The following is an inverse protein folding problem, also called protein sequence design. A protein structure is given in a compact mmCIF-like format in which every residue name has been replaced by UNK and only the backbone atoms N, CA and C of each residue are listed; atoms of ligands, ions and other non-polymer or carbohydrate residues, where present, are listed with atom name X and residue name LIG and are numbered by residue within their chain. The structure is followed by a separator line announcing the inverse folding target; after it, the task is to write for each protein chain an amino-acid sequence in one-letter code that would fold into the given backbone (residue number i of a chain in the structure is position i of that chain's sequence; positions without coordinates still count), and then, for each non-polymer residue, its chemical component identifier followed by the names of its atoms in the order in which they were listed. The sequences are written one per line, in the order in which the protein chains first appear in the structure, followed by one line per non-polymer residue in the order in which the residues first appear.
data_IF_912627276023
#
_entry.id   IF_912627276023
#
_cell.length_a   1.000
_cell.length_b   1.000
_cell.length_c   1.000
_cell.angle_alpha   90.00
_cell.angle_beta   90.00
_cell.angle_gamma   90.00
#
_symmetry.space_group_name_H-M   'P 1'
#
loop_
_entity.id
_entity.type
_entity.pdbx_description
1 polymer ?
#
# COMPACT_ATOMS: atom_id res chain seq x y z
N UNK A 1 25.12 -5.05 -4.92
CA UNK A 1 25.04 -6.70 -4.35
C UNK A 1 24.07 -7.42 -3.63
N UNK A 2 23.59 -6.98 -2.39
CA UNK A 2 22.88 -7.35 -1.00
C UNK A 2 21.81 -7.41 -1.12
N UNK A 3 20.99 -6.48 -1.87
CA UNK A 3 20.10 -5.84 -2.39
C UNK A 3 19.05 -6.70 -3.54
N UNK A 4 19.98 -6.99 -4.60
CA UNK A 4 19.52 -8.06 -5.62
C UNK A 4 19.76 -9.50 -4.92
N UNK A 5 20.21 -9.87 -3.91
CA UNK A 5 20.16 -11.31 -3.25
C UNK A 5 18.73 -11.51 -2.76
N UNK A 6 18.15 -10.11 -1.50
CA UNK A 6 17.16 -10.38 -0.88
C UNK A 6 16.13 -10.41 -2.13
N UNK A 7 16.06 -9.86 -3.09
CA UNK A 7 14.63 -9.81 -4.21
C UNK A 7 14.52 -11.43 -4.90
N UNK A 8 16.09 -11.73 -4.94
CA UNK A 8 15.68 -13.79 -5.83
C UNK A 8 15.14 -14.40 -4.34
N UNK A 9 15.89 -14.20 -3.23
CA UNK A 9 15.14 -14.85 -2.03
C UNK A 9 13.66 -14.69 -2.03
N UNK A 10 13.36 -13.48 -1.63
CA UNK A 10 11.94 -13.28 -1.56
C UNK A 10 10.92 -13.76 -3.18
N UNK A 11 11.52 -13.84 -4.06
CA UNK A 11 10.61 -14.25 -5.59
C UNK A 11 10.68 -15.59 -5.81
N UNK A 12 11.76 -16.29 -4.79
CA UNK A 12 11.96 -17.88 -4.31
C UNK A 12 10.88 -18.36 -3.29
N UNK A 13 10.41 -17.54 -2.53
CA UNK A 13 9.94 -17.60 -1.42
C UNK A 13 8.45 -18.10 -1.86
N UNK A 14 8.10 -17.00 -2.42
CA UNK A 14 7.10 -16.64 -3.37
C UNK A 14 6.24 -17.46 -4.08
N UNK A 15 6.99 -18.19 -5.28
CA UNK A 15 7.08 -19.13 -5.50
C UNK A 15 6.47 -20.43 -5.32
N UNK A 16 7.25 -21.06 -4.11
CA UNK A 16 7.51 -21.97 -3.13
C UNK A 16 6.04 -22.02 -2.37
N UNK A 17 5.31 -20.96 -2.19
CA UNK A 17 4.21 -20.97 -1.68
C UNK A 17 3.13 -20.72 -2.38
N UNK A 18 3.14 -20.09 -3.47
CA UNK A 18 2.18 -20.48 -4.54
C UNK A 18 2.26 -22.06 -5.07
N UNK A 19 3.40 -22.85 -5.29
CA UNK A 19 3.10 -24.38 -5.23
C UNK A 19 2.56 -25.15 -4.08
N UNK A 20 3.05 -24.47 -2.90
CA UNK A 20 1.89 -25.31 -1.72
C UNK A 20 0.53 -24.98 -1.63
N UNK A 21 0.18 -23.55 -2.25
CA UNK A 21 -1.15 -23.60 -2.58
C UNK A 21 -2.59 -23.99 -3.17
N UNK A 22 -1.33 -24.38 -4.02
CA UNK A 22 -2.21 -25.53 -5.53
C UNK A 22 -1.96 -26.97 -5.15
N UNK A 23 -0.93 -27.32 -4.36
CA UNK A 23 -1.00 -28.75 -3.93
C UNK A 23 -1.84 -28.85 -2.70
N UNK A 24 -2.54 -27.93 -1.93
CA UNK A 24 -3.73 -27.95 -1.59
C UNK A 24 -4.80 -28.17 -1.80
N UNK A 25 -4.74 -27.57 -3.40
CA UNK A 25 -6.45 -27.76 -4.03
C UNK A 25 -6.17 -29.27 -4.26
N UNK A 26 -5.27 -29.95 -4.86
CA UNK A 26 -5.33 -31.38 -5.67
C UNK A 26 -5.41 -32.23 -4.63
N UNK A 27 -5.74 -31.86 -3.35
CA UNK A 27 -6.12 -32.47 -1.87
C UNK A 27 -7.69 -33.09 -2.67
N UNK A 28 -8.65 -32.12 -2.45
CA UNK A 28 -9.84 -32.14 -3.23
C UNK A 28 -9.89 -32.63 -4.32
N UNK A 29 -9.60 -32.56 -5.52
CA UNK A 29 -10.17 -32.80 -6.80
C UNK A 29 -10.17 -34.82 -6.76
N UNK A 30 -9.49 -35.42 -6.40
CA UNK A 30 -9.44 -36.72 -6.36
C UNK A 30 -11.56 -37.06 -5.64
N UNK A 31 -11.35 -36.38 -4.78
CA UNK A 31 -12.46 -36.44 -4.07
C UNK A 31 -13.58 -35.80 -4.76
N UNK A 32 -13.46 -34.63 -5.33
CA UNK A 32 -14.71 -34.66 -6.09
C UNK A 32 -14.66 -35.70 -6.97
N UNK A 33 -13.38 -35.70 -7.97
CA UNK A 33 -13.74 -37.04 -9.02
C UNK A 33 -14.73 -38.53 -8.85
N UNK A 34 -14.22 -38.40 -7.83
CA UNK A 34 -15.06 -39.71 -6.97
C UNK A 34 -16.77 -39.69 -7.01
N UNK A 35 -16.98 -38.47 -6.55
CA UNK A 35 -18.39 -38.04 -5.98
C UNK A 35 -18.66 -37.78 -7.69
N UNK A 36 -18.41 -37.08 -8.71
CA UNK A 36 -18.27 -36.70 -9.43
C UNK A 36 -19.28 -37.74 -10.71
N UNK A 37 -18.34 -39.06 -10.29
CA UNK A 37 -18.35 -40.44 -11.25
C UNK A 37 -19.06 -41.43 -10.41
N UNK A 38 -19.13 -41.37 -8.75
CA UNK A 38 -20.29 -42.19 -8.08
C UNK A 38 -21.95 -41.53 -8.59
N UNK A 39 -21.78 -40.52 -8.95
CA UNK A 39 -23.51 -40.07 -9.23
C UNK A 39 -23.59 -40.22 -10.71
N UNK A 40 -22.65 -39.98 -11.76
CA UNK A 40 -22.37 -40.60 -13.00
C UNK A 40 -23.40 -42.09 -13.59
N UNK A 41 -22.68 -42.99 -12.40
CA UNK A 41 -22.70 -44.74 -12.44
C UNK A 41 -23.99 -45.10 -11.83
N UNK A 42 -25.01 -44.54 -10.83
CA UNK A 42 -25.69 -44.85 -10.66
C UNK A 42 -27.30 -45.01 -11.56
N UNK A 43 -26.84 -44.83 -12.65
CA UNK A 43 -27.57 -45.27 -13.96
C UNK A 43 -27.47 -46.93 -14.40
N UNK A 44 -26.07 -47.46 -14.25
CA UNK A 44 -25.60 -48.51 -14.67
C UNK A 44 -24.32 -48.28 -14.03
N UNK A 45 -23.65 -49.56 -13.28
CA UNK A 45 -22.72 -49.63 -12.68
C UNK A 45 -21.84 -50.75 -13.38
N UNK A 46 -21.04 -50.35 -14.21
CA UNK A 46 -19.91 -51.47 -14.23
C UNK A 46 -18.58 -51.31 -13.34
N UNK A 47 -18.33 -52.32 -12.61
CA UNK A 47 -17.88 -52.71 -11.23
C UNK A 47 -16.14 -52.77 -11.95
N UNK A 48 -15.99 -52.90 -12.99
CA UNK A 48 -14.28 -53.49 -13.16
C UNK A 48 -13.38 -51.81 -13.64
N UNK A 49 -14.70 -51.22 -14.17
CA UNK A 49 -14.31 -49.50 -14.70
C UNK A 49 -14.04 -48.69 -13.39
N UNK A 50 -15.18 -49.10 -12.35
CA UNK A 50 -15.48 -48.05 -10.92
C UNK A 50 -13.77 -48.83 -10.28
N UNK A 51 -13.50 -50.11 -10.20
CA UNK A 51 -12.62 -50.09 -9.28
C UNK A 51 -10.93 -49.86 -9.88
N UNK A 52 -10.64 -49.97 -11.03
CA UNK A 52 -9.70 -49.17 -12.22
C UNK A 52 -9.28 -47.77 -11.64
N UNK A 53 -10.52 -47.37 -11.95
CA UNK A 53 -10.58 -45.62 -11.65
C UNK A 53 -10.50 -45.13 -9.99
N UNK A 54 -11.06 -45.89 -9.34
CA UNK A 54 -10.90 -45.65 -7.53
C UNK A 54 -9.58 -45.82 -7.20
N UNK A 55 -8.46 -46.67 -8.00
CA UNK A 55 -7.42 -47.15 -8.15
C UNK A 55 -6.60 -45.78 -8.56
N UNK A 56 -6.67 -45.73 -9.77
CA UNK A 56 -6.17 -44.58 -10.15
C UNK A 56 -5.85 -43.22 -9.69
N UNK A 57 -7.10 -43.00 -8.48
CA UNK A 57 -7.00 -41.88 -7.49
C UNK A 57 -6.74 -42.08 -6.33
N UNK A 58 -6.47 -43.14 -5.83
CA UNK A 58 -5.80 -43.76 -4.54
C UNK A 58 -4.32 -43.41 -4.96
N UNK A 59 -3.90 -43.50 -5.88
CA UNK A 59 -2.45 -43.06 -7.02
C UNK A 59 -2.18 -41.38 -7.22
N UNK A 60 -2.94 -40.98 -7.10
CA UNK A 60 -3.12 -39.86 -7.78
C UNK A 60 -2.71 -39.08 -5.73
N UNK A 61 -3.69 -39.87 -5.03
CA UNK A 61 -3.47 -39.08 -3.97
C UNK A 61 -2.53 -39.36 -2.86
N UNK A 62 -1.82 -40.44 -3.74
CA UNK A 62 -0.55 -40.54 -2.92
C UNK A 62 0.82 -40.15 -3.49
N UNK A 63 0.61 -40.03 -4.58
CA UNK A 63 1.05 -38.79 -5.41
C UNK A 63 1.51 -37.85 -4.40
N UNK A 64 -0.09 -37.26 -4.79
CA UNK A 64 0.05 -35.79 -4.09
C UNK A 64 0.26 -35.30 -2.62
N UNK A 65 0.45 -36.74 -2.01
CA UNK A 65 0.78 -36.64 -0.51
C UNK A 65 2.55 -36.41 -0.82
N UNK A 66 3.24 -37.55 -1.26
CA UNK A 66 4.71 -37.54 -1.68
C UNK A 66 4.99 -35.92 -1.99
N UNK A 67 4.63 -35.25 -2.93
CA UNK A 67 5.27 -34.32 -3.58
C UNK A 67 5.00 -33.03 -2.43
N UNK A 68 3.77 -33.43 -1.35
CA UNK A 68 3.68 -32.00 -0.59
C UNK A 68 5.04 -32.52 0.37
N UNK A 69 4.75 -33.67 0.77
CA UNK A 69 6.06 -34.03 1.82
C UNK A 69 7.85 -33.46 1.29
N UNK A 70 7.94 -33.81 -0.30
CA UNK A 70 9.28 -33.26 -0.76
C UNK A 70 9.18 -31.71 -0.98
N UNK A 71 7.87 -31.04 -1.41
CA UNK A 71 7.92 -29.78 -1.02
C UNK A 71 8.24 -29.09 0.19
N UNK A 72 8.03 -29.54 1.58
CA UNK A 72 8.04 -29.55 2.73
C UNK A 72 9.46 -29.61 3.32
N UNK A 73 9.90 -30.31 2.89
CA UNK A 73 11.66 -30.69 2.89
C UNK A 73 12.27 -29.49 1.78
N UNK A 74 12.02 -29.26 0.69
CA UNK A 74 12.52 -28.18 0.62
C UNK A 74 12.51 -26.42 1.31
N UNK A 75 11.16 -26.47 1.26
CA UNK A 75 11.06 -25.18 2.31
C UNK A 75 11.69 -25.35 3.26
N UNK A 76 12.01 -26.18 3.95
CA UNK A 76 12.46 -26.28 5.04
C UNK A 76 14.22 -26.07 5.21
N UNK A 77 14.28 -26.66 4.38
CA UNK A 77 16.07 -26.83 3.94
C UNK A 77 16.43 -25.78 3.23
N UNK A 78 15.89 -24.80 2.46
CA UNK A 78 16.09 -23.82 1.79
C UNK A 78 16.01 -22.54 2.73
N UNK A 79 15.60 -22.66 4.45
CA UNK A 79 15.55 -21.53 5.12
C UNK A 79 17.06 -21.61 5.77
N UNK A 80 17.88 -20.48 4.91
CA UNK A 80 19.16 -20.51 5.38
C UNK A 80 20.41 -20.78 4.02
N UNK A 81 20.14 -21.53 3.41
CA UNK A 81 21.49 -22.06 2.30
C UNK A 81 20.43 -21.77 0.97
N UNK A 82 21.44 -21.42 0.06
CA UNK A 82 21.69 -21.46 -1.31
C UNK A 82 21.61 -22.47 -2.07
N UNK A 83 20.29 -23.44 -1.95
CA UNK A 83 19.91 -24.55 -2.75
C UNK A 83 19.57 -24.43 -4.24
N UNK A 84 20.29 -24.75 -4.95
CA UNK A 84 19.91 -24.37 -6.42
C UNK A 84 18.79 -25.33 -7.13
N UNK A 85 17.56 -25.52 -6.10
CA UNK A 85 16.30 -26.50 -6.55
C UNK A 85 15.98 -25.60 -8.02
N UNK A 86 15.96 -26.01 -9.22
CA UNK A 86 15.53 -25.61 -10.76
C UNK A 86 13.66 -25.74 -10.18
N UNK A 87 13.15 -25.26 -9.38
CA UNK A 87 11.30 -25.32 -8.85
C UNK A 87 10.54 -25.10 -10.55
N UNK A 88 11.06 -24.40 -11.51
CA UNK A 88 10.44 -24.49 -12.79
C UNK A 88 10.17 -26.26 -13.09
N UNK A 89 11.46 -26.51 -12.99
CA UNK A 89 11.66 -28.21 -13.93
C UNK A 89 10.71 -28.85 -12.76
N UNK A 90 10.96 -28.76 -11.63
CA UNK A 90 10.14 -29.47 -10.42
C UNK A 90 8.52 -29.39 -10.89
N UNK A 91 8.12 -28.19 -10.96
CA UNK A 91 6.75 -28.29 -11.10
C UNK A 91 6.84 -28.50 -12.68
N UNK A 92 7.26 -28.17 -13.54
CA UNK A 92 6.78 -28.82 -15.06
C UNK A 92 6.79 -30.42 -14.84
N UNK A 93 7.84 -30.99 -13.88
CA UNK A 93 7.71 -32.34 -13.83
C UNK A 93 6.47 -32.97 -13.28
N UNK A 94 6.02 -32.03 -12.37
CA UNK A 94 5.07 -32.50 -11.03
C UNK A 94 3.31 -32.37 -12.47
N UNK A 95 3.11 -31.30 -13.32
CA UNK A 95 2.61 -30.95 -13.81
C UNK A 95 2.52 -31.95 -15.24
N UNK A 96 3.39 -32.56 -15.71
CA UNK A 96 3.39 -33.52 -16.88
C UNK A 96 2.91 -35.42 -16.69
N UNK A 97 2.91 -35.59 -15.01
CA UNK A 97 2.53 -36.63 -14.56
C UNK A 97 1.16 -36.52 -14.52
N UNK A 98 0.32 -35.21 -14.06
CA UNK A 98 -0.61 -35.05 -13.78
C UNK A 98 -1.63 -34.81 -14.35
N UNK A 99 -0.85 -34.61 -15.72
CA UNK A 99 -1.54 -34.46 -17.43
C UNK A 99 -1.94 -36.21 -17.99
N UNK A 100 -0.52 -36.90 -17.33
CA UNK A 100 -0.99 -38.65 -17.66
C UNK A 100 -1.73 -39.25 -17.04
N UNK A 101 -1.79 -38.71 -15.31
CA UNK A 101 -2.94 -38.99 -14.76
C UNK A 101 -4.45 -38.68 -14.82
N UNK A 102 -4.03 -37.82 -15.62
CA UNK A 102 -5.68 -37.37 -16.25
C UNK A 102 -6.19 -37.77 -17.20
N UNK A 103 -5.00 -37.90 -18.24
CA UNK A 103 -5.45 -39.08 -19.11
C UNK A 103 -6.17 -40.06 -19.11
N UNK A 104 -4.95 -41.05 -18.10
CA UNK A 104 -5.69 -42.28 -17.61
C UNK A 104 -7.04 -41.90 -17.40
N UNK A 105 -7.48 -41.12 -16.36
CA UNK A 105 -9.12 -40.93 -15.96
C UNK A 105 -9.78 -40.51 -16.92
N UNK A 106 -9.46 -39.67 -17.88
CA UNK A 106 -10.12 -39.49 -19.24
C UNK A 106 -10.41 -40.85 -19.97
N UNK A 107 -9.65 -42.05 -20.03
CA UNK A 107 -9.74 -43.25 -20.89
C UNK A 107 -10.61 -43.91 -20.17
N UNK A 108 -10.41 -44.15 -19.12
CA UNK A 108 -11.59 -45.17 -17.86
C UNK A 108 -12.50 -44.58 -18.22
N UNK A 109 -12.91 -43.47 -18.30
CA UNK A 109 -14.37 -42.71 -17.98
C UNK A 109 -14.93 -42.63 -19.01
N UNK A 110 -14.48 -42.63 -20.75
CA UNK A 110 -15.12 -42.59 -21.99
C UNK A 110 -14.34 -42.95 -22.83
N UNK A 111 -12.91 -42.56 -22.63
CA UNK A 111 -11.75 -42.49 -23.87
C UNK A 111 -12.33 -41.18 -24.12
N UNK A 112 -12.88 -40.86 -26.01
CA UNK A 112 -13.58 -39.85 -26.19
C UNK A 112 -14.72 -39.29 -26.16
N UNK A 113 -15.87 -40.13 -25.55
CA UNK A 113 -16.90 -39.33 -24.91
C UNK A 113 -16.50 -39.21 -23.73
N UNK A 114 -15.71 -39.00 -22.91
CA UNK A 114 -15.61 -38.48 -21.55
C UNK A 114 -15.61 -37.18 -21.46
N UNK A 115 -16.53 -36.89 -20.10
CA UNK A 115 -16.91 -35.08 -20.27
C UNK A 115 -15.55 -34.72 -19.04
N UNK A 116 -14.70 -35.43 -18.70
CA UNK A 116 -13.41 -35.53 -17.94
C UNK A 116 -12.34 -34.47 -18.85
N UNK A 117 -12.49 -34.52 -20.04
CA UNK A 117 -11.60 -33.78 -21.09
C UNK A 117 -11.08 -32.23 -20.59
N UNK A 118 -12.36 -31.87 -19.78
CA UNK A 118 -12.88 -30.20 -19.02
C UNK A 118 -11.59 -30.15 -18.44
N UNK A 119 -11.04 -31.40 -17.70
CA UNK A 119 -10.43 -30.95 -16.60
C UNK A 119 -9.07 -30.57 -16.43
N UNK A 120 -8.82 -31.15 -18.14
CA UNK A 120 -7.02 -30.38 -18.82
C UNK A 120 -7.17 -28.98 -18.22
N UNK A 121 -8.31 -28.50 -18.25
CA UNK A 121 -8.26 -26.64 -18.25
C UNK A 121 -7.84 -26.08 -16.97
N UNK A 122 -7.83 -27.13 -15.65
CA UNK A 122 -7.30 -27.33 -14.59
C UNK A 122 -6.04 -26.80 -14.54
N UNK A 123 -5.40 -28.27 -15.43
CA UNK A 123 -3.68 -28.54 -15.32
C UNK A 123 -3.29 -27.35 -16.04
N UNK A 124 -4.15 -26.92 -17.39
CA UNK A 124 -3.37 -25.53 -18.11
C UNK A 124 -3.15 -24.39 -17.70
N UNK A 125 -4.52 -23.70 -17.08
CA UNK A 125 -4.18 -22.96 -15.57
C UNK A 125 -3.20 -22.91 -15.06
N UNK A 126 -3.09 -23.79 -14.30
CA UNK A 126 -1.76 -24.09 -13.06
C UNK A 126 -0.79 -23.39 -13.68
N UNK A 127 -0.44 -24.75 -14.67
CA UNK A 127 0.89 -24.36 -15.91
C UNK A 127 1.18 -22.79 -16.07
N UNK A 128 -0.26 -21.86 -16.87
CA UNK A 128 0.38 -20.79 -17.14
C UNK A 128 0.49 -19.66 -15.79
N UNK A 129 -0.29 -20.14 -14.48
CA UNK A 129 0.40 -19.39 -13.76
C UNK A 129 1.63 -19.61 -13.15
N UNK A 130 1.92 -21.00 -12.58
CA UNK A 130 3.50 -20.98 -11.88
C UNK A 130 4.29 -21.44 -12.99
N UNK A 131 4.61 -21.70 -14.05
CA UNK A 131 5.76 -21.92 -14.82
C UNK A 131 6.06 -21.04 -15.72
N UNK A 132 7.53 -21.03 -16.05
CA UNK A 132 7.18 -19.78 -17.35
C UNK A 132 6.76 -20.10 -18.41
N UNK A 133 6.90 -19.28 -19.52
CA UNK A 133 6.09 -19.78 -20.59
C UNK A 133 6.56 -20.35 -21.77
N UNK A 134 7.84 -20.75 -21.72
CA UNK A 134 8.13 -21.86 -22.52
C UNK A 134 7.92 -23.53 -22.03
N UNK A 135 7.95 -23.63 -20.29
CA UNK A 135 7.51 -24.77 -20.16
C UNK A 135 5.93 -24.90 -19.88
N UNK A 136 5.25 -23.89 -19.90
CA UNK A 136 3.94 -24.02 -19.98
C UNK A 136 3.87 -24.21 -21.42
N UNK A 137 4.17 -23.61 -22.75
CA UNK A 137 3.70 -24.00 -23.92
C UNK A 137 4.14 -25.47 -24.34
N UNK A 138 5.05 -25.74 -23.69
CA UNK A 138 5.59 -27.38 -23.95
C UNK A 138 4.59 -28.62 -22.79
N UNK A 139 4.40 -27.94 -21.68
CA UNK A 139 3.23 -29.07 -21.16
C UNK A 139 1.82 -28.64 -21.78
N UNK A 140 1.35 -27.60 -22.45
CA UNK A 140 0.18 -27.95 -23.25
C UNK A 140 0.78 -28.38 -24.39
N UNK A 141 1.82 -29.03 -25.19
CA UNK A 141 2.27 -29.64 -26.38
C UNK A 141 2.26 -31.00 -26.14
N UNK A 142 2.58 -31.55 -24.66
CA UNK A 142 2.42 -32.78 -24.17
C UNK A 142 1.04 -33.14 -24.20
N UNK A 143 0.57 -32.42 -23.53
CA UNK A 143 -1.02 -32.62 -23.41
C UNK A 143 -1.96 -32.97 -24.38
N UNK A 144 -1.56 -31.86 -25.27
CA UNK A 144 -2.40 -31.79 -26.87
C UNK A 144 -1.89 -33.32 -27.42
N UNK A 145 -0.93 -34.40 -27.15
CA UNK A 145 0.08 -35.26 -27.93
C UNK A 145 -0.71 -36.30 -27.10
N UNK A 146 -1.00 -36.16 -25.82
CA UNK A 146 -1.07 -37.48 -25.19
C UNK A 146 -2.90 -37.50 -25.31
N UNK A 147 -3.70 -36.37 -25.52
CA UNK A 147 -5.13 -37.00 -25.69
C UNK A 147 -5.36 -37.07 -27.35
N UNK A 148 -4.48 -36.75 -28.10
CA UNK A 148 -4.73 -37.08 -29.39
C UNK A 148 -4.02 -38.41 -29.59
N UNK A 149 -2.83 -38.80 -28.86
CA UNK A 149 -2.71 -40.31 -29.04
C UNK A 149 -3.65 -41.44 -28.45
N UNK A 150 -4.24 -40.95 -27.14
CA UNK A 150 -5.38 -41.81 -26.81
C UNK A 150 -6.61 -41.75 -28.02
N UNK A 151 -6.68 -40.47 -28.62
CA UNK A 151 -7.75 -40.69 -29.47
C UNK A 151 -7.93 -41.66 -30.58
N UNK A 152 -6.53 -41.04 -30.96
CA UNK A 152 -5.89 -42.31 -32.31
C UNK A 152 -5.52 -43.58 -31.86
N UNK A 153 -5.39 -43.70 -30.74
CA UNK A 153 -5.16 -45.37 -30.54
C UNK A 153 -6.53 -46.29 -30.20
N UNK A 154 -7.77 -45.48 -29.75
CA UNK A 154 -8.91 -45.79 -29.78
C UNK A 154 -9.38 -46.00 -31.06
N UNK A 155 -9.38 -44.70 -32.27
CA UNK A 155 -9.79 -45.04 -33.40
C UNK A 155 -9.17 -46.19 -34.87
N UNK A 156 -8.01 -46.46 -34.04
CA UNK A 156 -7.08 -47.64 -34.93
C UNK A 156 -7.38 -49.21 -34.14
N UNK A 157 -8.18 -49.29 -32.70
CA UNK A 157 -8.04 -50.30 -32.66
C UNK A 157 -6.90 -50.72 -31.39
N UNK A 158 -6.52 -50.02 -31.57
CA UNK A 158 -4.90 -50.35 -30.78
C UNK A 158 -5.12 -50.74 -28.90
N UNK A 159 -6.23 -49.74 -28.64
CA UNK A 159 -6.73 -49.42 -27.47
C UNK A 159 -8.35 -49.69 -27.26
N UNK A 160 -8.43 -50.30 -26.26
CA UNK A 160 -10.01 -50.93 -26.52
C UNK A 160 -10.72 -49.76 -26.01
N UNK A 161 -11.82 -49.18 -26.60
CA UNK A 161 -12.74 -47.94 -26.48
C UNK A 161 -13.37 -48.72 -25.06
N UNK A 162 -13.58 -47.31 -24.08
CA UNK A 162 -14.57 -47.87 -22.79
C UNK A 162 -15.57 -47.44 -23.01
N UNK A 163 -16.33 -47.70 -23.86
CA UNK A 163 -18.11 -47.25 -24.06
C UNK A 163 -18.83 -47.12 -22.61
N UNK A 164 -18.97 -46.44 -22.26
CA UNK A 164 -20.29 -45.86 -20.44
C UNK A 164 -21.66 -46.08 -21.59
N UNK A 165 -21.64 -45.07 -22.51
CA UNK A 165 -23.16 -45.23 -23.39
C UNK A 165 -23.41 -47.09 -24.26
N UNK A 166 -24.42 -47.87 -23.97
CA UNK A 166 -24.69 -48.61 -24.40
C UNK A 166 -25.61 -48.30 -25.29
N UNK A 167 -25.36 -47.10 -26.46
CA UNK A 167 -25.93 -46.80 -27.63
C UNK A 167 -25.07 -46.91 -28.71
N UNK A 168 -25.98 -48.05 -29.56
CA UNK A 168 -25.90 -49.03 -30.41
C UNK A 168 -24.93 -47.11 -31.95
N UNK A 169 -24.49 -46.29 -31.20
CA UNK A 169 -23.81 -45.52 -32.41
C UNK A 169 -22.36 -45.17 -32.58
N UNK A 170 -21.66 -46.20 -33.30
CA UNK A 170 -20.46 -46.26 -33.21
C UNK A 170 -19.70 -44.59 -33.70
N UNK A 171 -19.65 -43.58 -32.45
CA UNK A 171 -19.49 -42.50 -32.74
C UNK A 171 -17.95 -42.28 -32.88
N UNK A 172 -17.27 -43.11 -32.43
CA UNK A 172 -15.74 -43.16 -32.34
C UNK A 172 -15.18 -43.77 -33.97
N UNK A 173 -16.10 -44.50 -34.45
CA UNK A 173 -15.85 -45.14 -36.17
C UNK A 173 -16.14 -43.99 -36.98
N UNK A 174 -16.50 -42.89 -36.53
CA UNK A 174 -16.49 -41.74 -37.49
C UNK A 174 -15.20 -40.83 -37.52
N UNK A 175 -14.32 -41.35 -38.56
CA UNK A 175 -13.28 -40.38 -38.61
C UNK A 175 -13.34 -38.86 -38.80
N UNK A 176 -14.37 -38.51 -39.32
CA UNK A 176 -14.69 -36.77 -39.44
C UNK A 176 -14.94 -36.62 -38.13
N UNK A 177 -15.98 -37.23 -37.42
CA UNK A 177 -16.41 -36.83 -36.36
C UNK A 177 -15.38 -36.40 -35.05
N UNK A 178 -14.62 -37.59 -34.79
CA UNK A 178 -13.84 -37.45 -34.07
C UNK A 178 -12.38 -36.78 -34.18
N UNK A 179 -12.16 -36.45 -35.41
CA UNK A 179 -10.71 -35.18 -36.18
C UNK A 179 -11.54 -33.91 -35.59
N UNK A 180 -12.22 -33.71 -35.90
CA UNK A 180 -13.36 -32.43 -35.85
C UNK A 180 -13.36 -32.42 -34.38
N UNK A 181 -14.00 -33.10 -33.58
CA UNK A 181 -14.35 -33.03 -32.26
C UNK A 181 -12.65 -32.93 -31.51
N UNK A 182 -11.56 -33.66 -31.69
CA UNK A 182 -10.06 -33.98 -31.30
C UNK A 182 -9.48 -32.23 -31.21
N UNK A 183 -9.62 -31.75 -33.09
CA UNK A 183 -9.26 -30.51 -33.58
C UNK A 183 -9.60 -29.22 -32.68
N UNK A 184 -10.59 -29.55 -32.19
CA UNK A 184 -11.81 -28.46 -31.70
C UNK A 184 -11.15 -28.22 -29.68
N UNK A 185 -10.65 -29.25 -29.54
CA UNK A 185 -10.75 -29.58 -28.18
C UNK A 185 -9.33 -28.59 -27.89
N UNK A 186 -8.21 -29.69 -29.04
CA UNK A 186 -6.81 -29.15 -29.12
C UNK A 186 -6.84 -27.57 -28.68
N UNK A 187 -7.65 -27.01 -29.79
CA UNK A 187 -7.76 -25.62 -30.13
C UNK A 187 -8.02 -24.91 -29.31
N UNK A 188 -9.52 -25.44 -28.65
CA UNK A 188 -10.09 -24.29 -27.55
C UNK A 188 -9.24 -24.47 -26.20
N UNK A 189 -7.96 -25.38 -25.56
CA UNK A 189 -7.32 -26.00 -24.97
C UNK A 189 -6.34 -24.46 -25.09
N UNK A 190 -5.66 -24.65 -26.37
CA UNK A 190 -4.58 -23.62 -26.82
C UNK A 190 -5.12 -22.23 -26.20
N UNK A 191 -6.02 -22.02 -27.29
CA UNK A 191 -6.64 -20.63 -26.79
C UNK A 191 -6.54 -20.28 -25.64
N UNK A 192 -7.86 -21.12 -24.77
CA UNK A 192 -7.94 -20.94 -23.50
C UNK A 192 -5.97 -20.67 -22.48
N UNK A 193 -5.13 -21.58 -22.82
CA UNK A 193 -4.19 -21.46 -22.31
C UNK A 193 -3.12 -20.14 -22.71
N UNK A 194 -3.44 -19.72 -24.11
CA UNK A 194 -2.81 -18.53 -24.83
C UNK A 194 -3.69 -17.43 -23.74
N UNK A 195 -4.55 -17.21 -23.69
CA UNK A 195 -5.27 -16.09 -23.34
C UNK A 195 -5.08 -15.94 -21.49
N UNK A 196 -5.52 -17.55 -20.76
CA UNK A 196 -4.59 -17.58 -19.24
C UNK A 196 -3.08 -16.73 -18.80
N UNK A 197 -2.48 -16.78 -20.42
CA UNK A 197 -1.46 -16.81 -20.06
C UNK A 197 -0.87 -15.00 -19.82
N UNK A 198 -1.47 -14.75 -21.23
CA UNK A 198 -2.08 -13.30 -21.56
C UNK A 198 -2.00 -12.12 -20.47
N UNK A 199 -3.06 -12.73 -19.85
CA UNK A 199 -3.68 -12.63 -18.73
C UNK A 199 -3.11 -12.01 -17.41
N UNK A 200 -2.43 -13.61 -16.97
CA UNK A 200 -1.56 -13.60 -16.16
C UNK A 200 -0.52 -12.67 -15.91
N UNK A 201 0.45 -12.48 -17.54
CA UNK A 201 1.70 -11.43 -17.77
C UNK A 201 1.20 -10.33 -17.34
N UNK A 202 -0.15 -9.82 -18.29
CA UNK A 202 -0.46 -8.12 -17.64
C UNK A 202 -1.16 -7.93 -16.40
N UNK A 203 -1.47 -8.79 -15.91
CA UNK A 203 -2.21 -8.65 -14.41
C UNK A 203 -0.74 -8.49 -13.63
N UNK A 204 0.54 -9.15 -13.76
CA UNK A 204 1.55 -9.20 -13.32
C UNK A 204 2.33 -7.76 -13.19
N UNK A 205 2.25 -7.23 -14.41
CA UNK A 205 2.76 -6.09 -15.19
C UNK A 205 2.55 -4.68 -14.56
N UNK A 206 0.74 -4.85 -14.34
CA UNK A 206 -0.40 -4.18 -14.05
C UNK A 206 0.32 -3.73 -12.28
N UNK A 207 0.40 -4.70 -11.48
CA UNK A 207 0.12 -4.85 -9.97
C UNK A 207 1.88 -4.29 -9.48
N UNK A 208 3.16 -4.56 -10.55
CA UNK A 208 4.26 -4.35 -10.41
C UNK A 208 4.58 -2.87 -10.74
N UNK A 209 4.05 -2.04 -11.76
CA UNK A 209 3.92 -0.87 -12.34
C UNK A 209 3.08 -0.32 -11.00
N UNK A 210 2.10 -0.72 -10.65
CA UNK A 210 1.31 -0.08 -9.47
C UNK A 210 1.75 0.24 -7.88
N UNK A 211 2.90 -1.11 -7.72
CA UNK A 211 3.59 -1.01 -6.84
C UNK A 211 4.82 -0.17 -6.40
N UNK A 212 5.01 0.22 -7.96
CA UNK A 212 6.57 1.21 -8.61
C UNK A 212 5.72 2.66 -7.89
N UNK A 213 4.30 3.29 -8.93
CA UNK A 213 4.33 4.41 -8.67
C UNK A 213 3.72 4.66 -6.94
N UNK A 214 3.24 3.48 -6.10
CA UNK A 214 2.93 3.58 -4.95
C UNK A 214 3.92 4.00 -4.09
N UNK A 215 5.38 3.50 -4.40
CA UNK A 215 6.70 3.58 -3.95
C UNK A 215 7.05 5.12 -4.11
N UNK A 216 7.07 5.48 -5.49
CA UNK A 216 7.30 7.19 -5.78
C UNK A 216 6.72 8.02 -4.84
N UNK A 217 5.08 7.85 -5.52
CA UNK A 217 4.11 8.33 -4.72
C UNK A 217 4.20 8.94 -2.90
N UNK A 218 4.85 7.61 -1.99
CA UNK A 218 5.38 7.53 -1.12
C UNK A 218 6.80 8.71 -0.16
N UNK A 219 7.36 8.14 -1.57
CA UNK A 219 9.22 8.89 -1.48
C UNK A 219 8.85 10.74 -1.69
N UNK A 220 7.69 10.95 -2.75
CA UNK A 220 7.26 12.06 -2.85
C UNK A 220 6.79 12.84 -1.82
N UNK A 221 5.47 12.34 -1.32
CA UNK A 221 5.42 12.88 -0.32
C UNK A 221 5.57 13.03 1.18
N UNK A 222 7.00 11.91 1.97
CA UNK A 222 7.55 12.13 2.67
C UNK A 222 8.59 12.86 2.26
N UNK A 223 9.12 13.40 1.55
CA UNK A 223 9.64 14.41 1.01
C UNK A 223 9.28 15.99 1.26
N UNK A 224 7.73 15.78 0.88
CA UNK A 224 7.29 17.04 1.49
C UNK A 224 6.63 16.74 2.72
N UNK A 225 6.42 16.18 3.22
CA UNK A 225 6.40 16.46 5.01
C UNK A 225 7.67 16.86 5.52
N UNK A 226 8.97 16.70 4.91
CA UNK A 226 10.10 16.82 5.49
C UNK A 226 10.77 17.83 5.27
N UNK A 227 10.26 18.55 4.26
CA UNK A 227 10.57 19.78 3.60
C UNK A 227 9.28 20.49 4.69
N UNK A 228 8.16 20.53 4.97
CA UNK A 228 7.33 21.66 6.06
C UNK A 228 7.80 21.28 7.42
N UNK A 229 8.26 20.16 8.13
CA UNK A 229 8.63 19.85 8.73
C UNK A 229 10.18 20.68 9.47
N UNK A 230 10.70 21.01 8.46
CA UNK A 230 12.21 21.74 8.57
C UNK A 230 11.96 23.05 8.42
N UNK A 231 10.61 24.06 8.30
CA UNK A 231 10.67 25.05 8.35
C UNK A 231 10.50 25.51 9.99
N UNK A 232 10.87 26.49 10.22
CA UNK A 232 10.64 27.21 11.79
C UNK A 232 9.69 27.84 12.04
N UNK A 233 8.79 28.07 11.47
CA UNK A 233 7.43 28.89 11.18
C UNK A 233 6.37 27.62 11.18
N UNK A 234 5.44 27.93 12.35
CA UNK A 234 4.26 27.61 12.73
C UNK A 234 3.38 27.69 10.74
N UNK A 235 3.30 25.59 10.81
CA UNK A 235 2.42 25.95 9.50
C UNK A 235 1.31 25.44 9.66
N UNK A 236 0.42 25.48 9.40
CA UNK A 236 -1.16 24.91 9.49
C UNK A 236 -2.11 25.58 8.25
N UNK A 237 -2.91 23.99 8.01
CA UNK A 237 -3.77 24.37 7.38
C UNK A 237 -5.20 23.61 7.76
N UNK A 238 -6.00 24.47 7.65
CA UNK A 238 -7.69 24.22 8.23
C UNK A 238 -8.84 24.23 7.38
N UNK A 239 -10.02 23.46 7.21
CA UNK A 239 -10.51 23.11 6.33
C UNK A 239 -11.89 24.75 6.86
N UNK A 240 -12.84 25.35 5.96
CA UNK A 240 -13.30 26.06 6.18
C UNK A 240 -14.51 26.53 7.35
N UNK A 241 -14.36 24.98 8.56
CA UNK A 241 -14.89 24.74 9.53
C UNK A 241 -14.16 25.04 10.82
N UNK A 242 -12.61 25.15 10.33
CA UNK A 242 -11.88 25.40 11.84
C UNK A 242 -11.33 23.84 11.91
N UNK A 243 -11.51 22.70 10.85
CA UNK A 243 -11.38 21.96 11.65
C UNK A 243 -9.45 21.51 10.91
N UNK A 244 -8.66 21.19 11.79
CA UNK A 244 -7.26 21.07 11.46
C UNK A 244 -6.74 19.96 10.60
N UNK A 245 -6.81 20.21 9.42
CA UNK A 245 -6.26 19.28 8.35
C UNK A 245 -4.85 18.88 7.99
N UNK A 246 -4.18 19.78 8.46
CA UNK A 246 -2.32 19.75 8.34
C UNK A 246 -1.73 20.56 9.55
N UNK A 247 -0.66 19.82 9.92
CA UNK A 247 0.45 20.84 11.63
C UNK A 247 1.66 20.35 10.58
N UNK A 248 2.60 21.32 10.38
CA UNK A 248 3.85 20.81 10.71
C UNK A 248 4.59 19.96 12.04
N UNK A 249 5.64 19.45 12.62
CA UNK A 249 6.45 19.38 13.49
C UNK A 249 6.37 20.72 14.50
N UNK A 250 6.63 21.85 13.92
CA UNK A 250 7.51 22.84 14.64
C UNK A 250 5.75 23.39 15.20
N UNK A 251 4.88 23.75 14.51
CA UNK A 251 3.57 23.59 15.26
C UNK A 251 3.23 22.84 16.53
N UNK A 252 3.37 21.91 16.53
CA UNK A 252 3.12 20.84 16.93
C UNK A 252 4.18 20.87 18.36
N UNK A 253 5.39 21.40 18.13
CA UNK A 253 6.16 21.20 19.19
C UNK A 253 5.79 22.89 20.07
N UNK A 254 5.42 23.45 19.61
CA UNK A 254 5.72 25.12 19.91
C UNK A 254 4.26 24.82 20.77
N UNK A 255 3.68 24.22 20.45
CA UNK A 255 2.10 24.56 20.75
C UNK A 255 1.56 23.38 21.91
N UNK A 256 2.47 22.10 22.11
CA UNK A 256 2.71 21.57 22.85
C UNK A 256 1.60 20.47 22.87
N UNK A 257 0.67 19.94 21.47
CA UNK A 257 -0.53 19.20 20.99
C UNK A 257 0.28 17.94 20.35
N UNK A 258 -0.03 16.68 20.49
CA UNK A 258 0.52 15.42 19.40
C UNK A 258 -0.46 15.64 18.78
N UNK A 259 0.29 14.94 17.93
CA UNK A 259 -0.76 13.70 16.48
C UNK A 259 -1.96 13.10 16.64
N UNK A 260 -1.87 12.84 17.34
CA UNK A 260 -3.39 12.38 17.71
C UNK A 260 -4.46 13.60 18.60
N UNK A 261 -3.73 14.44 18.99
CA UNK A 261 -4.98 15.73 19.94
C UNK A 261 -5.16 16.23 18.25
N UNK A 262 -4.88 16.49 17.47
CA UNK A 262 -4.80 17.65 16.49
C UNK A 262 -5.71 16.91 15.46
N UNK A 263 -6.25 16.02 15.72
CA UNK A 263 -7.51 15.62 14.83
C UNK A 263 -8.49 15.46 15.43
N UNK A 264 -8.85 16.25 16.47
CA UNK A 264 -9.73 16.20 17.55
C UNK A 264 -9.95 17.88 17.65
N UNK A 265 -8.69 18.53 17.76
CA UNK A 265 -8.78 19.80 18.11
C UNK A 265 -9.47 20.92 16.82
N UNK A 266 -10.51 21.97 17.23
CA UNK A 266 -10.68 22.69 16.10
C UNK A 266 -9.45 24.13 16.38
N UNK A 267 -9.45 24.96 15.05
CA UNK A 267 -8.49 26.02 14.99
C UNK A 267 -8.68 27.09 15.90
N UNK A 268 -10.20 26.74 15.81
CA UNK A 268 -10.86 27.88 17.17
C UNK A 268 -10.28 27.91 18.33
N UNK A 269 -9.99 26.53 19.11
CA UNK A 269 -9.47 26.18 20.62
C UNK A 269 -8.86 26.99 20.81
N UNK A 270 -7.61 27.54 19.83
CA UNK A 270 -5.91 27.39 19.58
C UNK A 270 -6.04 29.11 19.54
N UNK A 271 -7.17 29.62 19.70
CA UNK A 271 -7.05 31.12 18.92
C UNK A 271 -7.78 31.67 20.63
N UNK A 272 -7.48 32.74 20.92
CA UNK A 272 -8.07 33.38 22.73
C UNK A 272 -9.45 32.92 22.83
N UNK A 273 -9.61 32.11 24.02
CA UNK A 273 -11.19 31.90 23.71
C UNK A 273 -11.95 32.76 24.63
N UNK A 274 -11.09 34.02 25.01
CA UNK A 274 -11.77 35.02 25.52
C UNK A 274 -12.62 36.33 24.87
N UNK A 275 -12.23 35.68 23.52
CA UNK A 275 -12.60 36.10 22.69
C UNK A 275 -13.62 35.19 21.54
N UNK A 276 -14.75 34.65 21.98
CA UNK A 276 -15.79 33.98 21.81
C UNK A 276 -16.07 34.23 19.50
N UNK A 277 -15.66 35.66 19.68
CA UNK A 277 -16.21 35.73 18.11
C UNK A 277 -14.89 36.20 17.12
N UNK A 278 -13.73 35.49 18.04
CA UNK A 278 -12.68 36.02 17.21
C UNK A 278 -12.38 35.30 15.57
N UNK A 279 -12.77 33.99 16.02
CA UNK A 279 -12.92 33.05 14.88
C UNK A 279 -13.74 33.26 13.81
N UNK A 280 -14.54 33.68 13.56
CA UNK A 280 -15.75 34.30 13.36
C UNK A 280 -15.57 35.08 12.30
N UNK A 281 -14.71 36.12 12.76
CA UNK A 281 -14.45 37.78 12.77
C UNK A 281 -12.94 37.62 11.42
N UNK A 282 -11.80 36.29 12.18
CA UNK A 282 -10.56 35.85 11.49
C UNK A 282 -11.33 34.62 9.91
N UNK A 283 -12.51 33.98 9.96
CA UNK A 283 -12.72 33.63 8.22
C UNK A 283 -13.35 34.48 7.72
N UNK A 284 -14.07 35.24 8.38
CA UNK A 284 -15.12 36.30 7.32
C UNK A 284 -14.96 36.97 6.42
N UNK A 285 -13.81 37.76 6.22
CA UNK A 285 -12.78 37.97 5.14
C UNK A 285 -12.56 37.31 3.94
N UNK A 286 -12.41 36.59 4.59
CA UNK A 286 -12.27 34.80 3.07
C UNK A 286 -13.04 34.46 2.59
N UNK A 287 -14.27 34.57 3.27
CA UNK A 287 -15.37 34.08 2.90
C UNK A 287 -16.08 35.39 1.86
N UNK A 288 -15.78 36.20 2.03
CA UNK A 288 -15.87 37.51 1.38
C UNK A 288 -15.45 37.67 -0.26
N UNK A 289 -14.26 37.20 -0.16
CA UNK A 289 -13.74 36.98 -1.65
C UNK A 289 -12.05 37.28 -1.19
N UNK A 290 -11.68 38.02 0.51
CA UNK A 290 -9.98 38.17 0.44
C UNK A 290 -9.11 36.39 0.27
N UNK A 291 -7.95 37.10 -0.33
CA UNK A 291 -7.09 35.31 -0.85
C UNK A 291 -6.09 35.42 0.12
N UNK A 292 -5.77 36.59 0.86
CA UNK A 292 -4.50 36.16 1.18
C UNK A 292 -4.57 37.68 2.85
N UNK A 293 -4.15 37.54 4.04
CA UNK A 293 -4.35 38.39 4.95
C UNK A 293 -3.05 38.33 5.76
N UNK A 294 -2.21 39.20 6.31
CA UNK A 294 -0.84 39.00 7.50
C UNK A 294 -2.61 39.25 8.69
N UNK A 295 -1.72 38.69 9.74
CA UNK A 295 -1.98 38.51 10.87
C UNK A 295 -1.03 38.47 12.33
N UNK A 296 -1.60 39.55 13.36
CA UNK A 296 -0.40 39.36 14.32
C UNK A 296 -1.88 39.25 15.66
N UNK A 297 -1.49 37.53 15.97
CA UNK A 297 -2.10 37.65 16.74
C UNK A 297 -1.91 36.61 18.13
N UNK A 298 -2.45 35.94 19.22
CA UNK A 298 -1.93 34.95 20.42
C UNK A 298 -2.76 33.60 20.54
N UNK A 299 -1.63 32.78 20.39
CA UNK A 299 -2.02 31.57 20.33
C UNK A 299 -2.22 30.75 21.45
N UNK A 300 -2.97 29.96 21.83
CA UNK A 300 -3.27 29.66 23.46
C UNK A 300 -2.30 28.04 23.28
N UNK A 301 -1.79 27.54 23.77
CA UNK A 301 -0.94 26.62 23.66
C UNK A 301 -1.85 25.20 24.61
N UNK A 302 -1.33 24.15 24.49
CA UNK A 302 -2.01 23.14 25.30
C UNK A 302 -1.92 23.38 27.04
N UNK A 303 -1.16 23.30 27.26
CA UNK A 303 -0.91 23.93 28.73
C UNK A 303 -1.61 25.46 29.00
N UNK A 304 -1.90 26.32 28.05
CA UNK A 304 -2.32 26.89 28.44
C UNK A 304 -1.99 28.81 28.35
N UNK A 305 -0.60 28.13 27.69
CA UNK A 305 0.36 29.42 27.82
C UNK A 305 0.03 30.42 26.50
N UNK A 306 0.79 31.65 26.79
CA UNK A 306 0.19 32.54 25.39
C UNK A 306 1.30 32.81 25.03
N UNK A 307 1.22 32.37 23.37
CA UNK A 307 2.72 32.49 22.35
C UNK A 307 1.96 33.71 21.22
N UNK A 308 2.97 34.75 21.15
CA UNK A 308 2.51 35.72 20.42
C UNK A 308 2.78 35.62 18.94
N UNK A 309 2.26 35.53 17.98
CA UNK A 309 2.68 34.87 16.75
C UNK A 309 2.17 36.05 15.37
N UNK A 310 2.52 36.39 14.49
CA UNK A 310 3.05 36.71 13.25
C UNK A 310 2.48 36.00 12.06
N UNK A 311 1.74 36.13 11.03
CA UNK A 311 1.88 35.22 9.75
C UNK A 311 1.31 36.32 9.04
N UNK A 312 0.53 35.30 7.83
CA UNK A 312 0.15 35.26 6.45
C UNK A 312 -0.70 33.96 6.60
N UNK A 313 -2.01 34.10 6.17
CA UNK A 313 -3.01 33.13 5.73
C UNK A 313 -3.35 33.06 4.29
N UNK A 314 -3.57 32.24 3.55
CA UNK A 314 -3.72 32.11 2.00
C UNK A 314 -5.14 30.97 2.16
N UNK A 315 -6.10 31.74 1.28
CA UNK A 315 -7.27 30.69 0.73
C UNK A 315 -7.05 30.40 -0.29
N UNK A 316 -7.49 28.67 -0.03
CA UNK A 316 -7.89 28.17 -1.48
C UNK A 316 -9.23 27.88 -1.54
N UNK A 317 -9.85 28.42 -3.07
CA UNK A 317 -11.37 28.39 -3.46
C UNK A 317 -11.22 27.67 -4.44
N UNK A 318 -12.56 26.75 -4.57
CA UNK A 318 -12.43 26.00 -5.96
C UNK A 318 -14.46 26.71 -6.01
N UNK A 319 -14.54 27.03 -7.65
CA UNK A 319 -15.77 27.00 -7.77
C UNK A 319 -16.25 28.50 -6.49
N UNK A 320 -15.54 29.34 -6.34
CA UNK A 320 -16.29 30.75 -5.67
C UNK A 320 -16.59 29.96 -4.45
N UNK A 321 -15.90 28.50 -4.08
CA UNK A 321 -16.47 28.56 -2.06
C UNK A 321 -15.14 28.43 -1.63
N UNK A 322 -15.33 28.86 -0.58
CA UNK A 322 -13.78 28.67 0.55
C UNK A 322 -13.62 26.91 1.36
N UNK A 323 -12.51 26.54 0.26
CA UNK A 323 -12.73 24.94 1.12
C UNK A 323 -11.52 24.58 1.94
N UNK A 324 -10.26 25.76 2.01
CA UNK A 324 -9.33 25.74 3.13
C UNK A 324 -8.39 26.86 3.37
N UNK A 325 -8.34 27.60 4.76
CA UNK A 325 -7.23 27.95 4.53
C UNK A 325 -6.01 27.27 4.90
N UNK A 326 -4.51 28.14 4.39
CA UNK A 326 -3.41 28.00 5.23
C UNK A 326 -2.64 29.38 5.84
N UNK A 327 -2.46 28.72 7.01
CA UNK A 327 -1.37 29.87 7.88
C UNK A 327 0.07 29.19 8.20
N UNK A 328 0.43 30.28 7.79
CA UNK A 328 2.21 30.60 8.38
C UNK A 328 2.80 31.85 9.36
N UNK A 329 2.72 31.19 9.89
CA UNK A 329 3.08 31.74 11.07
C UNK A 329 4.30 31.96 12.21
N UNK A 330 5.16 33.10 12.71
CA UNK A 330 6.10 33.21 13.29
C UNK A 330 6.33 33.67 14.77
N UNK A 331 6.19 32.54 15.59
CA UNK A 331 6.92 32.91 17.07
C UNK A 331 7.26 34.23 17.20
N UNK A 332 6.47 35.45 17.37
CA UNK A 332 7.61 36.61 17.56
C UNK A 332 7.87 36.69 19.17
N UNK A 333 7.44 36.00 20.27
CA UNK A 333 7.11 35.67 21.42
C UNK A 333 8.39 36.93 22.24
N UNK A 334 9.54 36.15 21.79
CA UNK A 334 10.66 36.79 22.34
C UNK A 334 11.08 37.70 21.72
N UNK A 335 10.72 38.42 20.48
CA UNK A 335 10.95 39.59 19.54
C UNK A 335 10.29 40.85 20.68
N UNK A 336 8.75 40.69 21.23
CA UNK A 336 8.03 40.45 22.03
C UNK A 336 8.32 41.52 23.24
N UNK A 337 9.06 40.49 23.67
CA UNK A 337 9.21 40.47 25.25
C UNK A 337 10.83 41.52 25.18
N UNK A 338 11.75 41.33 24.18
CA UNK A 338 13.07 41.90 24.21
C UNK A 338 12.67 43.35 23.73
N UNK A 339 11.43 43.65 22.75
CA UNK A 339 11.12 44.96 22.83
C UNK A 339 10.22 46.10 23.78
N UNK A 340 9.93 45.05 25.00
CA UNK A 340 8.88 45.57 25.85
C UNK A 340 10.47 45.99 26.88
N UNK A 341 11.07 45.23 27.36
CA UNK A 341 12.43 45.62 28.19
C UNK A 341 12.99 46.69 27.59
N UNK A 342 13.40 46.58 26.36
CA UNK A 342 14.01 48.04 26.00
C UNK A 342 13.63 48.88 26.22
N UNK A 343 11.94 49.27 26.10
CA UNK A 343 11.03 49.97 25.95
C UNK A 343 11.08 50.68 27.25
N UNK A 344 10.47 49.46 28.71
CA UNK A 344 11.19 49.93 29.66
C UNK A 344 12.37 50.38 30.41
N UNK A 345 13.74 50.26 29.61
CA UNK A 345 14.74 50.62 29.99
C UNK A 345 14.93 52.07 29.29
N UNK A 346 14.47 52.49 28.46
CA UNK A 346 14.38 53.66 27.92
C UNK A 346 13.64 54.35 28.66
N UNK A 347 12.82 54.19 29.42
CA UNK A 347 11.84 55.11 30.24
C UNK A 347 12.24 55.70 31.62
N UNK A 348 12.94 54.25 32.00
CA UNK A 348 13.88 54.89 33.61
C UNK A 348 14.93 55.68 33.28
N UNK A 349 15.35 55.47 31.83
CA UNK A 349 16.94 56.45 31.52
C UNK A 349 16.41 57.93 31.13
N UNK A 350 14.94 57.67 30.50
CA UNK A 350 14.54 59.28 30.36
C UNK A 350 13.89 59.51 32.27
N UNK A 351 13.38 59.13 32.65
CA UNK A 351 13.21 59.43 34.23
C UNK A 351 14.38 59.91 34.87
N UNK A 352 15.15 58.99 34.69
CA UNK A 352 16.78 59.41 35.23
C UNK A 352 17.68 60.67 35.13
N UNK A 353 17.21 60.40 33.52
CA UNK A 353 17.65 62.03 33.27
C UNK A 353 17.47 63.55 33.14
N UNK A 354 15.69 63.17 33.44
CA UNK A 354 15.13 64.57 34.39
C UNK A 354 15.34 64.41 35.70
N UNK A 355 15.49 63.62 36.40
CA UNK A 355 16.51 64.10 37.69
C UNK A 355 17.41 64.69 37.66
N UNK A 356 18.17 64.07 36.83
CA UNK A 356 19.98 64.41 37.01
C UNK A 356 19.76 66.10 36.47
N UNK A 357 19.25 66.46 35.63
CA UNK A 357 19.31 67.80 34.82
C UNK A 357 18.31 69.01 35.97
N UNK A 358 17.43 68.61 36.74
CA UNK A 358 16.67 69.34 38.15
C UNK A 358 18.09 69.20 39.22
N UNK A 359 19.13 68.20 39.14
CA UNK A 359 20.12 68.05 40.00
C UNK A 359 20.63 69.07 40.20
N UNK A 360 21.31 68.97 38.74
CA UNK A 360 22.48 70.16 38.19
C UNK A 360 21.76 71.54 38.58
N UNK A 361 20.89 71.49 38.30
CA UNK A 361 19.99 72.83 38.29
C UNK A 361 20.20 73.47 39.47
N UNK A 362 19.50 72.82 40.68
CA UNK A 362 19.77 73.17 42.13
C UNK A 362 21.16 73.13 42.57
N UNK A 363 21.82 72.87 42.12
CA UNK A 363 23.60 72.39 41.82
C UNK A 363 23.76 73.61 41.80
N UNK A 364 23.71 74.44 40.51
CA UNK A 364 24.16 75.32 40.12
C UNK A 364 23.31 77.49 40.88
N UNK A 365 21.95 76.74 41.27
CA UNK A 365 21.12 77.83 42.30
C UNK A 365 22.25 77.65 43.94
N UNK A 366 22.67 76.48 44.47
CA UNK A 366 23.22 76.06 45.49
C UNK A 366 24.63 77.38 45.30
N UNK A 367 25.26 76.54 44.38
CA UNK A 367 26.77 77.70 43.94
C UNK A 367 26.80 79.19 43.78
N UNK A 368 25.77 79.68 42.80
CA UNK A 368 25.39 81.37 42.77
C UNK A 368 25.21 81.53 44.04
N UNK A 369 24.13 81.11 45.21
CA UNK A 369 23.87 81.80 46.30
C UNK A 369 25.28 81.23 47.59
N UNK A 370 25.87 80.08 47.79
CA UNK A 370 27.02 80.21 48.36
C UNK A 370 28.05 81.81 48.11
N UNK A 371 28.19 81.78 46.52
CA UNK A 371 29.20 83.22 46.19
C UNK A 371 28.33 83.71 46.57
N UNK A 372 27.55 85.01 46.79
CA UNK A 372 26.85 85.84 46.95
C UNK A 372 26.81 85.78 48.67
N UNK A 373 26.41 84.65 49.46
CA UNK A 373 27.00 84.97 50.98
C UNK A 373 27.96 84.81 51.39
N UNK A 374 28.90 84.56 50.42
CA UNK A 374 30.53 84.40 50.98
C UNK A 374 31.43 85.89 50.40
N UNK A 375 30.62 86.77 49.39
CA UNK A 375 30.99 87.75 48.89
C UNK A 375 30.59 89.01 50.27
N UNK A 376 29.03 88.55 50.82
CA UNK A 376 28.68 89.67 51.88
C UNK A 376 29.35 89.41 53.01
N UNK A 377 29.77 88.36 53.75
CA UNK A 377 31.05 87.82 54.61
C UNK A 377 31.82 88.41 54.75
N UNK A 378 32.32 88.75 53.65
CA UNK A 378 34.11 89.25 53.19
C UNK A 378 33.33 90.59 52.94
N UNK A 379 32.17 90.85 53.09
CA UNK A 379 32.50 92.53 53.09
C UNK A 379 32.20 92.75 54.64
N UNK A 380 31.88 91.75 55.38
CA UNK A 380 31.26 91.96 56.70
C UNK A 380 32.34 91.66 57.65
N UNK A 381 33.54 91.13 56.95
CA UNK A 381 34.86 90.81 57.55
C UNK A 381 36.15 91.65 57.58
N UNK A 382 35.45 92.64 56.19
CA UNK A 382 36.76 93.76 56.10
C UNK A 382 36.52 95.29 56.55
N UNK A 383 35.46 95.19 57.72
CA UNK A 383 35.39 96.49 58.75
C UNK A 383 35.77 95.97 59.92
#
# INVERSE_FOLDING_TARGET
MIEQVKIKDVLFQEKVDKLFWILKIRFITPITLWVVMMLGFTSRPNIRSITIFSGILVIYLIYTGLNYIHLKRIKHYTKGKRTQVNLNMLATVQLLVDIVLLTLIIYFDGGIESHMVLLYVFVLVVAAVIVDAYYGYFLYGCMSLFYLGLIFGEMTGYIAHQSERGDNINYYQEFGVVLSDAISVVFLLGLLFYFTRYLTKESRLLQDAFREALKKYSKVKKKYDDLFDSVNDLIVSIDAQGTILYVNNKWREVLGYTKSDTKKLNFSDILCRECEDEFKNFIAPFEKGERERRFRTVFITKDRERIQVEGNLSAKVVDSELVSLRGIFRDITKQVEAEKERENEQEKLKEFNKILIGREHKMIEMKDEIKRLKKENDTLMGT
#
